data_IF_003842149510
#
_entry.id   IF_003842149510
#
_cell.length_a   1.000
_cell.length_b   1.000
_cell.length_c   1.000
_cell.angle_alpha   90.00
_cell.angle_beta   90.00
_cell.angle_gamma   90.00
#
_symmetry.space_group_name_H-M   'P 1'
#
loop_
_entity.id
_entity.type
_entity.pdbx_description
1 polymer ?
#
# COMPACT_ATOMS: atom_id res chain seq x y z
N UNK A 1 -25.13 -4.64 -4.65
CA UNK A 1 -23.58 -4.41 -4.91
C UNK A 1 -22.98 -3.14 -4.68
N UNK A 2 -24.36 -1.87 -5.14
CA UNK A 2 -24.25 -0.49 -4.61
C UNK A 2 -23.99 -0.07 -3.06
N UNK A 3 -23.96 -0.70 -2.50
CA UNK A 3 -24.09 -0.07 -0.49
C UNK A 3 -23.15 -0.55 0.06
N UNK A 4 -21.77 -1.43 0.03
CA UNK A 4 -20.95 -1.49 0.50
C UNK A 4 -19.94 -0.22 -0.06
N UNK A 5 -20.16 -0.01 -0.91
CA UNK A 5 -18.73 1.19 -1.28
C UNK A 5 -19.11 1.82 -0.45
N UNK A 6 -20.50 2.67 -0.35
CA UNK A 6 -20.48 3.95 0.29
C UNK A 6 -19.95 4.15 1.68
N UNK A 7 -20.11 2.89 2.01
CA UNK A 7 -19.87 2.89 4.00
C UNK A 7 -18.07 3.06 4.22
N UNK A 8 -17.57 2.85 2.84
CA UNK A 8 -15.71 3.04 3.01
C UNK A 8 -15.58 4.66 2.71
N UNK A 9 -16.14 5.23 1.71
CA UNK A 9 -15.78 6.60 1.28
C UNK A 9 -16.17 7.30 2.70
N UNK A 10 -17.30 7.08 3.86
CA UNK A 10 -17.59 7.98 4.87
C UNK A 10 -16.40 7.50 5.68
N UNK A 11 -16.10 6.60 6.18
CA UNK A 11 -14.85 6.01 6.99
C UNK A 11 -13.73 6.36 7.09
N UNK A 12 -13.18 6.89 5.70
CA UNK A 12 -12.15 7.28 5.45
C UNK A 12 -11.99 9.12 5.37
N UNK A 13 -13.08 9.36 5.15
CA UNK A 13 -13.15 11.04 5.55
C UNK A 13 -12.95 11.69 6.99
N UNK A 14 -13.97 10.66 7.84
CA UNK A 14 -13.71 11.12 9.60
C UNK A 14 -12.66 11.14 9.86
N UNK A 15 -11.44 10.45 9.70
CA UNK A 15 -10.01 10.06 10.54
C UNK A 15 -8.72 10.81 9.99
N UNK A 16 -9.24 12.08 9.25
CA UNK A 16 -8.43 12.71 8.86
C UNK A 16 -8.32 14.34 9.34
N UNK A 17 -9.20 14.46 10.38
CA UNK A 17 -9.58 15.76 11.23
C UNK A 17 -9.06 16.05 11.99
N UNK A 18 -8.02 14.87 12.49
CA UNK A 18 -7.20 15.15 14.12
C UNK A 18 -5.70 15.31 14.10
N UNK A 19 -4.44 15.98 13.41
CA UNK A 19 -3.34 15.97 13.43
C UNK A 19 -3.12 17.77 13.99
N UNK A 20 -2.68 17.55 15.06
CA UNK A 20 -2.15 18.67 15.67
C UNK A 20 -0.55 18.87 15.86
N UNK A 21 0.23 19.58 15.45
CA UNK A 21 1.73 19.79 15.32
C UNK A 21 2.54 19.60 16.85
N UNK A 22 3.88 18.80 17.05
CA UNK A 22 4.83 19.07 17.47
C UNK A 22 5.68 18.91 17.31
N UNK A 23 6.84 19.97 17.03
CA UNK A 23 8.21 19.77 16.58
C UNK A 23 9.46 19.46 17.81
N UNK A 24 10.22 18.79 17.20
CA UNK A 24 11.51 18.46 18.73
C UNK A 24 12.82 18.53 17.42
N UNK A 25 13.84 18.94 17.74
CA UNK A 25 14.83 18.91 17.13
C UNK A 25 16.21 17.99 17.93
N UNK A 26 16.51 16.92 17.30
CA UNK A 26 17.68 15.67 17.44
C UNK A 26 19.10 16.47 16.73
N UNK A 27 20.16 16.68 17.71
CA UNK A 27 21.24 16.91 17.89
C UNK A 27 22.01 15.87 17.12
N UNK A 28 23.18 16.08 16.33
CA UNK A 28 24.12 15.30 15.06
C UNK A 28 25.05 14.74 16.30
N UNK A 29 25.43 13.37 15.88
CA UNK A 29 27.02 12.79 15.89
C UNK A 29 27.38 12.49 14.73
N UNK A 30 28.40 12.96 14.20
CA UNK A 30 29.24 12.83 12.95
C UNK A 30 30.28 11.44 13.55
N UNK A 31 30.04 10.40 12.44
CA UNK A 31 30.81 9.21 12.66
C UNK A 31 31.23 8.94 11.26
N UNK A 32 32.54 9.03 10.77
CA UNK A 32 32.79 8.90 9.47
C UNK A 32 33.09 7.32 9.26
N UNK A 33 32.16 6.62 8.45
CA UNK A 33 31.54 5.22 8.50
C UNK A 33 32.44 5.28 7.24
N UNK A 34 33.17 4.16 6.71
CA UNK A 34 33.40 3.74 5.44
C UNK A 34 32.38 3.38 4.46
N UNK A 35 32.47 4.08 3.38
CA UNK A 35 31.37 3.78 2.68
C UNK A 35 31.50 2.47 1.35
N UNK A 36 30.97 1.33 2.27
CA UNK A 36 30.55 0.43 1.35
C UNK A 36 29.37 0.98 0.07
N UNK A 37 29.80 1.04 -0.54
CA UNK A 37 28.81 1.34 -2.11
C UNK A 37 27.30 0.54 -2.21
N UNK A 38 26.66 1.08 -1.09
CA UNK A 38 25.27 0.64 -0.86
C UNK A 38 24.15 0.99 -1.91
N UNK A 39 24.32 0.73 -2.81
CA UNK A 39 23.44 0.88 -4.33
C UNK A 39 21.63 0.36 -2.93
N UNK A 40 20.87 1.25 -3.41
CA UNK A 40 19.92 0.95 -2.15
C UNK A 40 19.05 -0.17 -2.76
N UNK A 41 18.65 -1.04 -2.54
CA UNK A 41 17.58 -2.48 -2.31
C UNK A 41 16.81 -1.18 -3.59
N UNK A 42 16.05 -1.96 -4.64
CA UNK A 42 15.52 -1.36 -5.94
C UNK A 42 14.29 -1.02 -5.06
N UNK A 43 12.71 -0.42 -5.27
CA UNK A 43 12.07 0.14 -4.52
C UNK A 43 11.41 -1.58 -4.21
N UNK A 44 10.86 -1.90 -5.28
CA UNK A 44 10.57 -3.81 -5.64
C UNK A 44 10.97 -4.29 -4.22
N UNK A 45 12.42 -4.07 -3.96
CA UNK A 45 12.62 -4.82 -2.78
C UNK A 45 12.53 -4.71 -1.68
N UNK A 46 12.52 -3.21 -1.52
CA UNK A 46 12.10 -2.64 -0.45
C UNK A 46 10.55 -2.59 -0.16
N UNK A 47 10.07 -2.93 -0.87
CA UNK A 47 8.36 -3.42 -0.81
C UNK A 47 8.18 -5.06 -0.76
N UNK A 48 8.75 -5.81 -0.94
CA UNK A 48 9.80 -6.86 -0.52
C UNK A 48 9.63 -7.23 0.94
N UNK A 49 10.86 -6.69 1.57
CA UNK A 49 10.92 -6.63 2.89
C UNK A 49 10.82 -6.19 3.91
N UNK A 50 9.83 -4.90 3.44
CA UNK A 50 8.45 -4.41 4.46
C UNK A 50 7.25 -5.24 4.39
N UNK A 51 7.29 -6.39 3.73
CA UNK A 51 5.66 -6.54 3.61
C UNK A 51 6.02 -8.18 3.90
N UNK A 52 7.36 -8.78 3.83
CA UNK A 52 7.14 -10.38 4.02
C UNK A 52 6.99 -10.69 5.14
N UNK A 53 6.56 -9.86 6.56
CA UNK A 53 5.83 -10.51 7.57
C UNK A 53 4.44 -10.52 7.84
N UNK A 54 4.22 -9.98 6.73
CA UNK A 54 2.87 -9.74 6.59
C UNK A 54 2.48 -10.72 5.47
N UNK A 55 3.02 -12.04 5.27
CA UNK A 55 1.97 -13.33 5.15
C UNK A 55 1.18 -14.03 6.29
N UNK A 56 1.73 -13.53 7.41
CA UNK A 56 0.65 -13.55 8.27
C UNK A 56 0.15 -12.33 8.54
N UNK A 57 -1.39 -13.01 8.25
CA UNK A 57 -2.54 -11.81 8.38
C UNK A 57 -2.23 -11.21 10.00
N UNK A 58 -2.09 -12.11 11.19
CA UNK A 58 -2.67 -11.68 12.19
C UNK A 58 -1.36 -10.71 12.39
N UNK A 59 -0.32 -10.52 12.03
CA UNK A 59 0.54 -9.36 12.20
C UNK A 59 0.54 -8.24 11.02
N UNK A 60 -0.37 -8.02 10.24
CA UNK A 60 -0.41 -7.23 9.42
C UNK A 60 -1.46 -6.36 10.09
N UNK A 61 -2.95 -7.20 10.79
CA UNK A 61 -3.91 -6.43 11.79
C UNK A 61 -2.93 -6.43 13.13
N UNK A 62 -1.77 -7.07 13.46
CA UNK A 62 -1.27 -6.33 15.01
C UNK A 62 -0.48 -5.02 14.55
N UNK A 63 0.02 -5.02 12.52
CA UNK A 63 0.46 -3.98 12.71
C UNK A 63 -0.36 -2.64 12.38
N UNK A 64 -1.73 -2.62 12.71
CA UNK A 64 -2.74 -1.72 11.91
C UNK A 64 -3.60 -1.91 10.82
N UNK A 65 -3.22 -2.84 9.67
CA UNK A 65 -4.56 -3.17 8.77
C UNK A 65 -5.23 -3.95 9.29
N UNK A 66 -6.25 -3.26 8.76
CA UNK A 66 -7.76 -3.89 8.55
C UNK A 66 -8.56 -4.41 7.40
N UNK A 67 -9.02 -5.44 7.55
CA UNK A 67 -9.94 -5.58 6.40
C UNK A 67 -11.05 -5.39 5.91
N UNK A 68 -10.79 -3.89 4.63
CA UNK A 68 -12.02 -3.36 4.93
C UNK A 68 -13.06 -3.63 3.81
N UNK A 69 -13.27 -5.05 4.13
CA UNK A 69 -14.77 -5.63 3.35
C UNK A 69 -14.68 -5.54 1.73
N UNK A 70 -13.57 -5.27 0.90
CA UNK A 70 -13.19 -4.98 -0.32
C UNK A 70 -12.48 -6.43 -0.86
N UNK A 71 -13.85 -7.21 -1.79
CA UNK A 71 -13.07 -7.86 -2.82
C UNK A 71 -13.15 -7.48 -4.23
N UNK A 72 -12.19 -7.60 -4.80
CA UNK A 72 -12.33 -7.51 -5.94
C UNK A 72 -11.61 -8.52 -6.80
N UNK A 73 -12.89 -8.94 -8.27
CA UNK A 73 -12.31 -10.34 -9.13
C UNK A 73 -11.18 -9.79 -9.74
N UNK A 74 -10.23 -10.34 -9.83
CA UNK A 74 -8.51 -10.68 -10.27
C UNK A 74 -7.78 -9.57 -9.29
N UNK A 75 -8.15 -9.18 -7.68
CA UNK A 75 -7.36 -8.38 -6.97
C UNK A 75 -7.14 -9.04 -5.82
N UNK A 76 -8.51 -9.30 -5.28
CA UNK A 76 -8.57 -10.39 -4.12
C UNK A 76 -8.73 -9.21 -2.91
N UNK A 77 -8.31 -9.33 -1.74
CA UNK A 77 -8.99 -8.50 -0.19
C UNK A 77 -8.21 -7.65 0.24
N UNK A 78 -8.83 -6.71 0.28
CA UNK A 78 -7.92 -5.21 0.86
C UNK A 78 -7.78 -5.04 2.17
N UNK A 79 -6.79 -4.86 2.41
CA UNK A 79 -6.66 -4.54 3.69
C UNK A 79 -5.95 -3.24 4.25
N UNK A 80 -6.39 -2.38 4.29
CA UNK A 80 -5.63 -0.80 4.71
C UNK A 80 -5.61 -0.91 6.39
N UNK A 81 -4.21 0.02 5.99
CA UNK A 81 -3.99 0.71 6.74
C UNK A 81 -4.10 2.30 7.55
N UNK A 82 -5.12 2.76 7.95
CA UNK A 82 -5.83 4.05 7.82
C UNK A 82 -4.91 5.17 8.78
N UNK A 83 -3.94 4.60 9.28
CA UNK A 83 -3.08 5.63 10.17
C UNK A 83 -2.41 6.73 9.67
N UNK A 84 -2.54 7.63 10.22
CA UNK A 84 -2.57 9.17 9.67
C UNK A 84 -0.77 9.56 8.52
N UNK A 85 0.47 8.39 9.65
CA UNK A 85 1.69 8.59 9.09
C UNK A 85 1.54 7.44 7.94
N UNK A 86 0.71 6.16 7.69
CA UNK A 86 0.67 5.66 6.58
C UNK A 86 -0.27 6.21 5.28
N UNK A 87 -1.13 6.49 5.71
CA UNK A 87 -2.42 6.86 4.68
C UNK A 87 -1.91 8.26 4.83
N UNK A 88 -0.90 8.86 3.81
CA UNK A 88 -0.47 10.31 4.01
C UNK A 88 -0.34 10.49 2.08
N UNK A 89 0.37 11.89 1.86
CA UNK A 89 0.70 12.03 0.98
C UNK A 89 2.05 11.53 0.22
N UNK A 90 2.27 10.72 0.58
CA UNK A 90 3.92 10.10 0.60
C UNK A 90 3.98 8.62 -0.62
N UNK A 91 4.97 8.28 -1.47
CA UNK A 91 4.86 6.75 -2.05
C UNK A 91 6.23 6.50 -0.61
N UNK A 92 6.10 5.80 -0.15
CA UNK A 92 7.30 4.51 0.54
C UNK A 92 7.28 3.12 0.26
N UNK A 93 7.94 2.22 -0.66
CA UNK A 93 7.69 1.33 -0.90
C UNK A 93 7.83 0.35 -0.33
N UNK A 94 8.37 0.76 0.84
CA UNK A 94 8.41 -0.64 2.19
C UNK A 94 7.22 -0.25 3.24
N UNK A 95 6.52 0.47 2.76
CA UNK A 95 5.26 1.18 3.76
C UNK A 95 3.87 1.35 2.94
N UNK A 96 3.32 0.36 2.41
CA UNK A 96 2.28 -0.07 1.37
C UNK A 96 1.20 0.71 2.24
N UNK A 97 -0.37 1.30 1.62
CA UNK A 97 -1.12 1.80 2.70
C UNK A 97 -2.13 0.68 2.73
N UNK A 98 -2.24 -0.33 1.84
CA UNK A 98 -2.93 -1.57 1.24
C UNK A 98 -2.06 -2.64 1.32
N UNK A 99 -2.30 -3.81 1.76
CA UNK A 99 -1.93 -5.12 1.37
C UNK A 99 -3.06 -5.79 0.74
N UNK A 100 -2.68 -6.65 -0.87
CA UNK A 100 -3.66 -7.27 -0.92
C UNK A 100 -3.97 -8.50 -0.85
N UNK A 101 -4.77 -9.57 -0.18
CA UNK A 101 -4.72 -10.90 -0.18
C UNK A 101 -5.57 -11.48 -1.39
N UNK A 102 -5.20 -12.92 -1.83
CA UNK A 102 -6.04 -13.71 -2.36
C UNK A 102 -6.53 -15.11 -2.23
N UNK A 103 -7.56 -15.72 -1.95
CA UNK A 103 -7.83 -17.01 -1.71
C UNK A 103 -6.75 -18.05 -2.14
N UNK A 104 -6.93 -18.89 -1.45
CA UNK A 104 -5.66 -20.04 -1.43
C UNK A 104 -6.97 -21.28 -2.13
N UNK A 105 -6.88 -21.74 -3.12
CA UNK A 105 -7.47 -22.77 -4.42
C UNK A 105 -7.69 -23.59 -2.97
N UNK A 106 -8.68 -24.57 -2.61
CA UNK A 106 -9.11 -25.66 -1.81
C UNK A 106 -8.50 -25.34 -0.56
N UNK A 107 -8.08 -24.28 0.30
CA UNK A 107 -8.24 -24.44 1.10
C UNK A 107 -8.98 -22.82 1.64
N UNK A 108 -9.32 -22.75 3.13
CA UNK A 108 -9.98 -21.88 3.91
C UNK A 108 -8.81 -20.59 4.83
N UNK A 109 -8.06 -20.42 2.97
CA UNK A 109 -7.14 -19.50 4.02
C UNK A 109 -6.99 -18.18 2.73
N UNK A 110 -5.76 -17.53 3.04
CA UNK A 110 -5.90 -16.39 2.04
C UNK A 110 -3.66 -15.97 2.20
N UNK A 111 -3.03 -15.79 0.97
CA UNK A 111 -2.05 -15.47 0.64
C UNK A 111 -1.80 -13.95 0.47
N UNK A 112 -1.13 -13.14 0.82
CA UNK A 112 -0.34 -12.07 0.51
C UNK A 112 -0.20 -12.58 -0.78
N UNK A 113 -0.39 -11.54 -1.67
CA UNK A 113 -0.02 -11.63 -3.08
C UNK A 113 0.35 -9.84 -4.39
N UNK A 114 -0.19 -8.88 -3.47
CA UNK A 114 0.68 -7.62 -4.09
C UNK A 114 0.43 -6.96 -3.03
N UNK A 115 1.25 -5.60 -2.79
CA UNK A 115 0.65 -4.60 -1.86
C UNK A 115 0.02 -3.64 -2.92
N UNK A 116 -0.56 -2.48 -2.74
CA UNK A 116 -1.24 -1.23 -3.21
C UNK A 116 -0.80 -0.13 -2.37
N UNK A 117 -0.41 0.87 -3.17
CA UNK A 117 -0.17 2.63 -2.54
C UNK A 117 -1.26 2.99 -2.74
N UNK A 118 -1.50 4.23 -1.72
CA UNK A 118 -2.72 4.65 -1.59
C UNK A 118 -2.95 6.01 -1.10
N UNK A 119 -3.04 7.31 -1.69
CA UNK A 119 -2.45 8.74 -1.66
C UNK A 119 -3.75 9.32 -1.65
N UNK A 120 -4.34 9.82 -0.97
CA UNK A 120 -5.65 10.46 -0.50
C UNK A 120 -5.68 11.78 -1.75
N UNK A 121 -6.91 11.98 -2.92
CA UNK A 121 -6.84 12.67 -3.89
C UNK A 121 -6.56 14.17 -3.07
N UNK A 122 -7.45 14.19 -1.84
CA UNK A 122 -7.22 15.72 -0.93
C UNK A 122 -6.34 16.12 -0.22
N UNK A 123 -5.12 15.46 -0.37
CA UNK A 123 -3.96 15.23 0.11
C UNK A 123 -2.88 15.72 -1.17
N UNK A 124 -3.50 15.10 -2.23
CA UNK A 124 -2.42 15.24 -3.72
C UNK A 124 -3.16 15.90 -4.55
N UNK A 125 -4.31 16.77 -4.66
CA UNK A 125 -5.08 17.01 -5.59
C UNK A 125 -4.47 17.47 -6.91
N UNK A 126 -3.40 17.37 -7.07
CA UNK A 126 -2.42 18.27 -8.43
C UNK A 126 -2.14 16.76 -9.63
N UNK A 127 -2.03 15.63 -8.11
CA UNK A 127 -1.73 14.22 -9.18
C UNK A 127 -1.36 13.55 -8.43
N UNK A 128 -0.79 12.64 -8.29
CA UNK A 128 -0.06 11.65 -7.32
C UNK A 128 1.52 11.52 -6.94
N UNK A 129 2.10 11.34 -6.16
CA UNK A 129 3.36 11.80 -5.86
C UNK A 129 4.02 10.75 -7.03
N UNK A 130 5.38 10.73 -7.23
CA UNK A 130 6.47 9.96 -7.98
C UNK A 130 6.68 8.51 -7.06
N UNK A 131 6.24 7.32 -8.04
CA UNK A 131 5.94 5.80 -7.79
C UNK A 131 7.78 5.74 -7.56
N UNK A 132 7.67 4.05 -8.30
CA UNK A 132 8.64 3.54 -8.19
C UNK A 132 9.78 3.92 -9.79
N UNK A 133 10.88 4.15 -9.08
CA UNK A 133 11.64 5.05 -10.41
C UNK A 133 12.14 3.75 -11.12
N UNK A 134 12.05 4.19 -12.26
CA UNK A 134 12.71 3.54 -14.01
C UNK A 134 11.69 2.53 -14.01
N UNK A 135 10.51 2.26 -13.39
CA UNK A 135 9.33 1.07 -13.83
C UNK A 135 8.38 1.68 -14.77
N UNK A 136 7.29 0.80 -15.22
CA UNK A 136 6.59 1.33 -16.28
C UNK A 136 5.42 1.29 -14.59
N UNK A 137 5.58 1.85 -13.92
CA UNK A 137 4.36 1.72 -12.85
C UNK A 137 3.45 3.18 -13.35
N UNK A 138 1.95 3.06 -13.08
CA UNK A 138 0.98 4.17 -13.32
C UNK A 138 -0.01 4.02 -12.08
N UNK A 139 -0.29 5.34 -11.24
CA UNK A 139 -1.10 5.78 -11.05
C UNK A 139 -2.61 6.14 -11.13
N UNK A 140 -3.51 4.92 -10.83
CA UNK A 140 -4.93 5.15 -11.16
C UNK A 140 -5.32 6.14 -10.44
N UNK A 141 -6.59 7.11 -10.51
CA UNK A 141 -7.44 8.03 -9.98
C UNK A 141 -8.66 7.09 -9.65
N UNK A 142 -9.04 6.87 -8.24
CA UNK A 142 -9.78 6.01 -8.05
C UNK A 142 -11.02 7.44 -7.69
N UNK A 143 -11.99 7.61 -8.08
CA UNK A 143 -12.91 8.62 -7.28
C UNK A 143 -13.61 8.08 -6.76
N UNK A 144 -14.09 6.88 -6.67
CA UNK A 144 -15.19 6.48 -5.60
C UNK A 144 -15.00 6.14 -4.34
N UNK A 145 -13.02 6.11 -4.01
CA UNK A 145 -12.35 6.05 -2.62
C UNK A 145 -11.95 7.11 -2.89
N UNK A 146 -11.27 8.26 -2.88
CA UNK A 146 -11.33 9.65 -3.25
C UNK A 146 -9.61 9.29 -2.88
N UNK A 147 -9.13 8.08 -3.52
CA UNK A 147 -7.35 8.20 -3.65
C UNK A 147 -6.64 7.92 -4.98
N UNK A 148 -5.18 8.51 -5.28
CA UNK A 148 -4.81 7.59 -6.18
C UNK A 148 -4.19 6.18 -5.68
N UNK A 149 -4.07 5.33 -6.33
CA UNK A 149 -3.75 4.45 -6.40
C UNK A 149 -2.74 3.63 -7.04
N UNK A 150 -1.66 2.85 -6.72
CA UNK A 150 -0.47 2.23 -7.34
C UNK A 150 -0.81 0.19 -6.95
N UNK A 151 -1.01 -0.46 -7.97
CA UNK A 151 -0.39 -2.23 -7.81
C UNK A 151 0.63 -2.09 -7.88
N UNK A 152 1.47 -3.26 -6.96
CA UNK A 152 2.67 -3.89 -7.04
C UNK A 152 2.43 -5.87 -7.15
N UNK A 153 2.37 -6.02 -8.13
CA UNK A 153 2.47 -7.62 -7.82
C UNK A 153 3.48 -8.34 -7.32
N UNK A 154 4.37 -7.69 -5.85
CA UNK A 154 5.37 -7.95 -5.78
C UNK A 154 5.36 -9.49 -5.76
N UNK A 155 4.38 -10.27 -4.75
CA UNK A 155 4.32 -11.63 -4.01
C UNK A 155 3.69 -13.15 -4.75
N UNK A 156 3.52 -12.30 -6.07
CA UNK A 156 2.06 -12.94 -7.03
C UNK A 156 3.18 -12.73 -8.48
N UNK A 157 3.62 -13.70 -8.87
CA UNK A 157 3.87 -13.03 -10.31
C UNK A 157 2.29 -12.78 -11.73
N UNK A 158 2.32 -11.91 -12.26
CA UNK A 158 1.20 -11.52 -12.33
C UNK A 158 1.66 -11.32 -13.99
N UNK A 159 1.39 -12.15 -15.13
CA UNK A 159 1.33 -12.10 -16.38
C UNK A 159 1.43 -11.26 -17.42
N UNK A 160 0.25 -10.37 -16.69
CA UNK A 160 -0.14 -9.06 -17.39
C UNK A 160 0.90 -7.84 -17.32
N UNK A 161 1.63 -8.15 -15.89
CA UNK A 161 2.66 -6.74 -15.52
C UNK A 161 2.95 -7.09 -14.10
N UNK A 162 4.00 -6.28 -13.50
CA UNK A 162 4.17 -5.83 -12.25
C UNK A 162 3.37 -5.13 -11.66
N UNK A 163 2.96 -4.41 -12.62
CA UNK A 163 2.16 -2.93 -12.23
C UNK A 163 1.00 -3.08 -12.64
N UNK A 164 0.34 -4.12 -13.68
CA UNK A 164 -0.62 -3.96 -14.07
C UNK A 164 -2.01 -4.20 -12.62
N UNK A 165 -3.08 -3.29 -12.88
CA UNK A 165 -4.11 -3.83 -12.19
C UNK A 165 -4.96 -4.96 -11.23
N UNK A 166 -4.79 -5.94 -12.54
CA UNK A 166 -5.85 -7.32 -12.04
C UNK A 166 -4.53 -8.24 -12.80
N UNK A 167 -4.70 -9.23 -12.27
CA UNK A 167 -4.23 -10.44 -12.41
C UNK A 167 -4.83 -11.65 -12.96
N UNK A 168 -5.14 -12.50 -13.30
CA UNK A 168 -5.57 -13.56 -14.35
C UNK A 168 -5.89 -14.41 -13.34
N UNK A 169 -4.49 -14.58 -12.12
CA UNK A 169 -4.03 -15.54 -11.22
C UNK A 169 -4.79 -15.16 -10.01
N UNK A 170 -5.78 -14.19 -9.84
CA UNK A 170 -6.60 -13.89 -8.97
C UNK A 170 -7.97 -14.05 -9.17
N UNK A 171 -8.64 -14.99 -8.30
CA UNK A 171 -10.55 -15.39 -9.04
C UNK A 171 -11.10 -14.14 -8.91
#
# INVERSE_FOLDING_TARGET
MKESSRVFALAVLTLIALAGSALLPARGASGASVALTDTPPSELAAARAGTAKYHNIAQAEADGYVNINVFVSGQGFHYLNPAPDVLDAKFEADKPEILVYAPVPHENSLRLVAVEYAVPISLSPNGPPEGFTGDDDVWDRNEEFGLWTLHAWVWLNNPDGMFAEFSPRVP
#
